data_IF_082763838020
#
_entry.id   IF_082763838020
#
_cell.length_a   1.000
_cell.length_b   1.000
_cell.length_c   1.000
_cell.angle_alpha   90.00
_cell.angle_beta   90.00
_cell.angle_gamma   90.00
#
_symmetry.space_group_name_H-M   'P 1'
#
loop_
_entity.id
_entity.type
_entity.pdbx_description
1 polymer ?
#
# COMPACT_ATOMS: atom_id res chain seq x y z
N UNK A 1 21.16 -18.01 21.45
CA UNK A 1 22.38 -17.49 21.44
C UNK A 1 22.49 -16.16 21.24
N UNK A 2 22.79 -15.00 21.67
CA UNK A 2 22.58 -13.39 21.56
C UNK A 2 23.84 -13.44 20.63
N UNK A 3 25.20 -13.90 21.37
CA UNK A 3 26.90 -13.77 20.73
C UNK A 3 26.40 -14.29 18.95
N UNK A 4 25.61 -15.29 18.70
CA UNK A 4 25.41 -15.35 17.38
C UNK A 4 25.27 -14.75 16.37
N UNK A 5 23.78 -13.90 17.18
CA UNK A 5 23.12 -12.69 16.74
C UNK A 5 23.83 -11.49 15.88
N UNK A 6 24.85 -11.49 17.43
CA UNK A 6 25.58 -10.13 17.15
C UNK A 6 26.50 -9.88 16.26
N UNK A 7 27.34 -11.31 16.00
CA UNK A 7 28.34 -11.50 15.10
C UNK A 7 27.73 -11.47 13.41
N UNK A 8 26.24 -12.12 13.48
CA UNK A 8 25.93 -12.11 12.33
C UNK A 8 25.92 -11.04 11.79
N UNK A 9 24.71 -9.71 12.46
CA UNK A 9 25.01 -8.68 12.18
C UNK A 9 26.25 -8.21 12.07
N UNK A 10 27.29 -8.12 12.66
CA UNK A 10 28.45 -7.54 12.50
C UNK A 10 29.08 -7.68 11.06
N UNK A 11 28.84 -9.02 10.75
CA UNK A 11 29.44 -9.32 9.55
C UNK A 11 28.54 -9.10 8.31
N UNK A 12 27.43 -9.02 8.04
CA UNK A 12 26.67 -8.20 7.14
C UNK A 12 26.71 -7.03 7.15
N UNK A 13 26.50 -6.36 8.30
CA UNK A 13 27.23 -4.47 8.36
C UNK A 13 28.23 -4.12 7.96
N UNK A 14 29.52 -5.04 7.98
CA UNK A 14 30.66 -4.93 7.20
C UNK A 14 30.56 -5.41 5.83
N UNK A 15 29.80 -6.13 5.02
CA UNK A 15 29.22 -6.81 4.27
C UNK A 15 28.88 -5.55 3.46
N UNK A 16 27.85 -4.76 3.91
CA UNK A 16 27.59 -3.35 3.43
C UNK A 16 27.71 -2.11 3.27
N UNK A 17 28.96 -1.90 4.42
CA UNK A 17 29.84 -1.26 4.19
C UNK A 17 30.57 -1.28 3.46
N UNK A 18 31.20 -2.15 2.59
CA UNK A 18 32.24 -2.79 1.29
C UNK A 18 31.29 -2.71 0.17
N UNK A 19 29.78 -2.90 -0.35
CA UNK A 19 29.37 -3.17 -1.34
C UNK A 19 28.82 -1.67 -1.97
N UNK A 20 29.58 -0.49 -1.34
CA UNK A 20 29.07 1.21 -2.05
C UNK A 20 27.76 1.22 -2.00
N UNK A 21 27.61 2.15 -1.86
CA UNK A 21 25.99 3.32 -1.33
C UNK A 21 25.25 2.69 -2.43
N UNK A 22 25.76 2.92 -3.84
CA UNK A 22 25.17 2.98 -5.14
C UNK A 22 23.88 1.52 -5.26
N UNK A 23 24.64 0.53 -4.97
CA UNK A 23 24.32 -0.92 -4.87
C UNK A 23 23.45 -1.39 -3.67
N UNK A 24 23.53 -0.27 -2.54
CA UNK A 24 22.83 -0.72 -1.22
C UNK A 24 21.38 0.31 -1.93
N UNK A 25 21.83 1.06 -2.63
CA UNK A 25 20.54 1.93 -3.01
C UNK A 25 19.55 1.56 -4.04
N UNK A 26 20.23 0.83 -5.31
CA UNK A 26 20.02 -0.14 -6.14
C UNK A 26 18.01 -0.89 -5.64
N UNK A 27 18.97 -1.77 -4.49
CA UNK A 27 18.38 -2.76 -4.07
C UNK A 27 16.83 -2.29 -2.97
N UNK A 28 17.58 -0.91 -2.29
CA UNK A 28 16.91 -0.20 -1.52
C UNK A 28 15.35 0.68 -1.97
N UNK A 29 15.58 0.82 -3.11
CA UNK A 29 14.82 1.73 -3.82
C UNK A 29 13.51 1.26 -4.03
N UNK A 30 13.55 -0.26 -5.17
CA UNK A 30 12.23 -0.72 -5.31
C UNK A 30 11.50 -1.33 -4.20
N UNK A 31 12.52 -1.67 -3.06
CA UNK A 31 11.58 -2.01 -1.61
C UNK A 31 11.23 -0.70 -1.29
N UNK A 32 11.26 0.26 -0.99
CA UNK A 32 10.96 1.75 -0.60
C UNK A 32 9.72 1.84 -1.70
N UNK A 33 9.88 1.71 -3.11
CA UNK A 33 8.39 2.11 -4.05
C UNK A 33 7.31 1.24 -3.29
N UNK A 34 7.46 0.40 -3.17
CA UNK A 34 5.92 -0.73 -2.71
C UNK A 34 5.60 -0.38 -1.44
N UNK A 35 7.02 0.20 0.00
CA UNK A 35 6.32 0.04 1.00
C UNK A 35 5.80 1.58 1.22
N UNK A 36 6.56 2.23 0.64
CA UNK A 36 5.88 3.78 1.38
C UNK A 36 4.08 4.37 1.05
N UNK A 37 3.74 3.66 -0.27
CA UNK A 37 2.63 4.47 -0.66
C UNK A 37 1.60 3.65 0.35
N UNK A 38 1.92 2.25 0.93
CA UNK A 38 1.26 1.16 1.68
C UNK A 38 1.46 2.11 2.72
N UNK A 39 2.36 2.54 3.79
CA UNK A 39 2.87 3.54 4.80
C UNK A 39 2.29 4.80 4.60
N UNK A 40 2.13 5.68 3.85
CA UNK A 40 1.28 6.80 3.88
C UNK A 40 -0.27 6.64 3.99
N UNK A 41 -0.35 5.39 3.21
CA UNK A 41 -1.85 5.39 3.44
C UNK A 41 -2.92 5.23 4.60
N UNK A 42 -2.04 4.31 5.51
CA UNK A 42 -2.20 3.41 6.35
C UNK A 42 -2.24 5.00 8.28
N UNK A 43 -0.78 5.30 7.47
CA UNK A 43 -0.83 6.61 8.42
C UNK A 43 -2.03 7.69 8.21
N UNK A 44 -2.27 8.20 7.28
CA UNK A 44 -3.37 8.83 6.72
C UNK A 44 -4.75 8.66 7.42
N UNK A 45 -5.03 7.12 6.96
CA UNK A 45 -6.29 6.59 7.32
C UNK A 45 -6.41 6.44 9.11
N UNK A 46 -5.33 6.38 9.50
CA UNK A 46 -5.45 6.40 11.31
C UNK A 46 -5.85 8.03 11.45
N UNK A 47 -5.34 8.83 11.21
CA UNK A 47 -5.65 10.10 11.49
C UNK A 47 -7.24 10.52 10.98
N UNK A 48 -7.25 9.45 9.89
CA UNK A 48 -9.15 9.75 9.41
C UNK A 48 -9.79 8.55 10.03
N UNK A 49 -9.63 7.96 10.33
CA UNK A 49 -10.58 7.12 11.24
C UNK A 49 -11.44 7.08 12.21
N UNK A 50 -11.76 8.24 12.59
CA UNK A 50 -12.79 9.03 13.25
C UNK A 50 -13.70 9.35 12.35
N UNK A 51 -13.64 9.84 11.15
CA UNK A 51 -14.68 9.96 10.36
C UNK A 51 -15.16 8.73 9.38
N UNK A 52 -14.46 7.57 9.31
CA UNK A 52 -15.21 6.58 8.90
C UNK A 52 -15.12 5.49 9.46
N UNK A 53 -15.45 5.85 11.22
CA UNK A 53 -16.29 4.68 12.09
C UNK A 53 -15.20 3.34 12.33
N UNK A 54 -14.18 3.03 11.55
CA UNK A 54 -13.22 2.50 11.81
C UNK A 54 -13.32 0.81 10.36
N UNK A 55 -14.24 1.69 9.72
CA UNK A 55 -14.57 0.93 8.70
C UNK A 55 -13.39 -0.04 8.30
N UNK A 56 -13.50 -1.16 8.32
CA UNK A 56 -12.40 -2.05 7.76
C UNK A 56 -12.29 -2.18 6.39
N UNK A 57 -13.28 -1.53 5.56
CA UNK A 57 -13.55 -1.75 4.39
C UNK A 57 -12.65 -0.71 3.51
N UNK A 58 -12.50 0.47 4.25
CA UNK A 58 -11.72 1.83 3.53
C UNK A 58 -10.29 1.57 3.66
N UNK A 59 -9.71 0.32 4.85
CA UNK A 59 -8.42 0.24 4.91
C UNK A 59 -8.25 -0.73 3.94
N UNK A 60 -8.66 -1.64 3.78
CA UNK A 60 -8.63 -2.75 3.01
C UNK A 60 -8.35 -2.01 1.26
N UNK A 61 -9.64 -1.65 1.02
CA UNK A 61 -10.00 -0.65 0.02
C UNK A 61 -8.40 0.12 -0.54
N UNK A 62 -8.54 1.48 0.16
CA UNK A 62 -7.22 2.41 -0.26
C UNK A 62 -5.83 1.72 -0.07
N UNK A 63 -5.69 0.75 0.59
CA UNK A 63 -4.70 0.10 0.82
C UNK A 63 -4.64 -1.44 -0.17
N UNK A 64 -5.32 -1.41 -0.62
CA UNK A 64 -4.65 -2.38 -2.52
C UNK A 64 -5.20 -2.20 -3.29
N UNK A 65 -5.36 -1.05 -3.50
CA UNK A 65 -5.46 -0.19 -5.17
C UNK A 65 -4.40 0.31 -4.80
N UNK A 66 -3.23 1.42 -3.57
CA UNK A 66 -2.35 1.84 -3.58
C UNK A 66 -1.09 0.89 -3.91
N UNK A 67 -1.52 -0.19 -2.79
CA UNK A 67 -0.37 -1.25 -3.44
C UNK A 67 -0.21 -2.07 -4.50
N UNK A 68 -1.58 -2.42 -5.17
CA UNK A 68 -0.88 -2.98 -6.63
C UNK A 68 -0.40 -2.39 -7.29
N UNK A 69 -1.17 -0.67 -7.53
CA UNK A 69 0.34 0.46 -8.30
C UNK A 69 1.50 0.26 -7.65
N UNK A 70 2.09 0.49 -6.57
CA UNK A 70 3.09 0.48 -6.27
C UNK A 70 4.12 -1.01 -6.38
N UNK A 71 3.35 -2.11 -6.12
CA UNK A 71 4.23 -3.08 -6.78
C UNK A 71 4.74 -3.06 -8.00
N UNK A 72 3.38 -2.63 -8.77
CA UNK A 72 3.90 -2.40 -10.56
C UNK A 72 5.07 -1.51 -10.31
N UNK A 73 5.14 -0.34 -9.49
CA UNK A 73 6.18 1.01 -9.85
C UNK A 73 7.47 -0.02 -9.51
N UNK A 74 7.19 -0.58 -8.39
CA UNK A 74 8.50 -1.25 -7.98
C UNK A 74 9.05 -2.39 -8.84
N UNK A 75 8.42 -3.15 -9.53
CA UNK A 75 8.60 -4.05 -10.60
C UNK A 75 9.26 -3.43 -11.68
N UNK A 76 9.10 -2.70 -12.04
CA UNK A 76 9.43 -1.47 -13.31
C UNK A 76 10.66 -1.01 -12.84
N UNK A 77 11.46 -0.45 -11.42
CA UNK A 77 12.62 -0.11 -10.57
C UNK A 77 13.67 -1.18 -10.80
N UNK A 78 12.76 -2.62 -10.75
CA UNK A 78 13.60 -3.67 -10.80
C UNK A 78 14.39 -4.08 -12.83
N UNK A 79 13.93 -3.22 -13.56
CA UNK A 79 14.14 -3.45 -15.05
C UNK A 79 12.80 -4.28 -16.23
N UNK A 80 11.76 -4.70 -15.08
CA UNK A 80 10.28 -5.54 -15.69
C UNK A 80 9.31 -4.27 -15.98
N UNK A 81 10.23 -3.78 -17.25
CA UNK A 81 8.84 -3.34 -17.85
C UNK A 81 7.37 -3.56 -18.33
N UNK A 82 6.83 -3.26 -18.59
CA UNK A 82 5.67 -3.34 -19.58
C UNK A 82 4.98 -2.07 -20.34
N UNK A 83 5.27 -2.35 -21.52
CA UNK A 83 4.91 -0.61 -22.46
C UNK A 83 3.08 -0.48 -21.90
N UNK A 84 2.28 -1.67 -22.01
CA UNK A 84 1.02 -1.44 -21.98
C UNK A 84 0.60 -0.95 -20.53
N UNK A 85 1.04 -1.67 -19.49
CA UNK A 85 0.94 -0.93 -18.08
C UNK A 85 1.80 0.41 -17.79
N UNK A 86 2.77 0.87 -18.67
CA UNK A 86 3.12 1.90 -18.12
C UNK A 86 2.59 3.13 -18.91
N UNK A 87 2.07 3.25 -20.31
CA UNK A 87 1.15 3.85 -20.84
C UNK A 87 -0.36 3.93 -20.15
N UNK A 88 -0.73 2.89 -19.71
CA UNK A 88 -2.27 3.45 -18.72
C UNK A 88 -1.82 4.05 -17.53
N UNK A 89 -0.57 3.93 -16.53
CA UNK A 89 -0.14 4.52 -15.30
C UNK A 89 0.22 6.30 -15.72
N UNK A 90 0.80 6.49 -16.84
CA UNK A 90 1.12 7.65 -17.89
C UNK A 90 -0.05 8.59 -17.55
N UNK A 91 -1.03 8.37 -17.80
CA UNK A 91 -2.64 8.66 -18.28
C UNK A 91 -3.19 9.30 -16.52
N UNK A 92 -2.70 8.99 -15.67
CA UNK A 92 -2.69 9.27 -14.66
C UNK A 92 -2.12 10.20 -13.95
N UNK A 93 -2.56 11.39 -13.16
CA UNK A 93 -2.81 13.22 -12.74
C UNK A 93 -1.36 12.51 -11.68
N UNK A 94 -0.38 13.09 -11.74
CA UNK A 94 0.54 13.11 -10.30
C UNK A 94 1.54 11.62 -10.83
N UNK A 95 1.30 10.79 -11.37
CA UNK A 95 2.79 9.49 -12.18
C UNK A 95 3.77 10.07 -12.43
N UNK A 96 3.91 11.45 -12.97
CA UNK A 96 5.35 11.88 -13.31
C UNK A 96 6.01 12.47 -11.79
N UNK A 97 5.34 12.13 -11.47
CA UNK A 97 6.19 13.16 -9.95
C UNK A 97 5.87 11.78 -8.95
N UNK A 98 5.81 10.18 -9.49
CA UNK A 98 5.77 9.03 -8.72
C UNK A 98 4.91 8.90 -7.63
N UNK A 99 3.48 9.92 -7.72
CA UNK A 99 2.04 9.99 -6.82
C UNK A 99 1.19 8.50 -7.44
N UNK A 100 1.54 8.27 -8.97
CA UNK A 100 0.62 7.25 -9.06
C UNK A 100 -0.35 6.63 -8.33
N UNK A 101 -0.12 6.24 -7.20
CA UNK A 101 -1.19 5.25 -6.41
C UNK A 101 -1.61 6.02 -5.65
N UNK A 102 -1.67 7.68 -5.07
CA UNK A 102 -2.61 8.48 -4.53
C UNK A 102 -3.88 8.86 -5.21
N UNK A 103 -4.30 8.60 -6.10
CA UNK A 103 -5.77 8.49 -7.05
C UNK A 103 -6.05 7.18 -6.83
N UNK A 104 -5.75 6.06 -7.04
CA UNK A 104 -6.42 4.66 -6.86
C UNK A 104 -6.14 4.46 -5.26
N UNK A 105 -5.61 4.81 -4.48
CA UNK A 105 -5.74 4.79 -2.89
C UNK A 105 -7.19 5.52 -2.07
N UNK A 106 -7.46 6.23 -3.02
CA UNK A 106 -8.71 7.86 -2.74
C UNK A 106 -9.98 6.85 -3.11
N UNK A 107 -9.92 6.47 -4.47
CA UNK A 107 -10.73 5.93 -5.00
C UNK A 107 -10.92 4.47 -4.36
N UNK A 108 -10.02 3.67 -4.04
CA UNK A 108 -10.23 2.19 -2.85
C UNK A 108 -10.69 2.52 -1.96
N UNK A 109 -10.76 3.38 -1.59
CA UNK A 109 -10.83 4.00 -0.24
C UNK A 109 -12.42 4.48 0.12
N UNK A 110 -12.69 5.05 -0.65
CA UNK A 110 -14.10 5.77 -1.38
C UNK A 110 -15.14 4.71 -1.55
N UNK A 111 -14.62 3.42 -2.50
CA UNK A 111 -15.44 2.13 -2.96
C UNK A 111 -15.62 1.55 -2.02
N UNK A 112 -14.31 1.35 -0.85
CA UNK A 112 -14.73 0.48 0.99
C UNK A 112 -15.39 1.26 1.18
N UNK A 113 -15.58 2.39 1.50
CA UNK A 113 -16.34 2.98 2.71
C UNK A 113 -17.69 3.04 2.19
N UNK A 114 -18.40 3.20 1.04
CA UNK A 114 -19.94 3.07 0.23
C UNK A 114 -20.04 1.32 0.14
N UNK A 115 -18.98 0.54 0.02
CA UNK A 115 -19.23 -1.46 0.04
C UNK A 115 -19.78 -1.63 1.44
N UNK A 116 -19.35 -0.87 2.81
CA UNK A 116 -19.19 -0.97 3.82
C UNK A 116 -20.77 -0.50 4.49
N UNK A 117 -20.81 0.68 4.13
CA UNK A 117 -21.75 1.19 4.32
C UNK A 117 -23.47 0.46 3.73
N UNK A 118 -23.79 -0.22 2.48
CA UNK A 118 -24.17 -0.78 1.89
C UNK A 118 -24.37 -2.09 2.89
N UNK A 119 -23.31 -3.42 3.32
CA UNK A 119 -23.42 -3.96 3.82
C UNK A 119 -24.27 -4.27 4.95
N UNK A 120 -23.76 -3.01 5.86
CA UNK A 120 -24.35 -2.79 6.88
C UNK A 120 -25.82 -2.19 7.10
N UNK A 121 -25.99 -1.67 6.04
CA UNK A 121 -27.78 -1.51 5.81
C UNK A 121 -28.02 -2.22 5.77
N UNK A 122 -27.54 -3.50 4.63
CA UNK A 122 -28.64 -5.16 4.58
C UNK A 122 -28.61 -5.58 5.38
N UNK A 123 -27.63 -5.74 6.11
CA UNK A 123 -27.07 -6.95 7.97
C UNK A 123 -28.30 -6.27 8.90
N UNK A 124 -28.70 -5.30 9.12
CA UNK A 124 -29.55 -4.50 10.39
C UNK A 124 -31.07 -4.32 9.93
N UNK A 125 -31.45 -4.51 8.04
CA UNK A 125 -32.13 -4.80 7.85
C UNK A 125 -32.82 -6.25 7.83
N UNK A 126 -32.40 -7.14 7.76
CA UNK A 126 -32.39 -8.45 7.75
C UNK A 126 -32.42 -9.32 9.10
N UNK A 127 -32.10 -8.10 9.88
CA UNK A 127 -32.62 -8.76 11.58
C UNK A 127 -33.55 -8.11 11.78
N UNK A 128 -33.93 -6.72 11.83
CA UNK A 128 -35.28 -6.57 12.13
C UNK A 128 -36.49 -7.47 11.79
N UNK A 129 -36.25 -7.65 10.05
CA UNK A 129 -37.37 -8.85 9.79
C UNK A 129 -37.90 -10.26 10.26
N UNK A 130 -36.45 -10.57 10.89
CA UNK A 130 -36.27 -11.58 11.28
C UNK A 130 -36.98 -10.98 12.70
N UNK A 131 -36.81 -10.53 13.66
CA UNK A 131 -37.27 -10.03 14.99
C UNK A 131 -38.44 -9.96 15.17
N UNK A 132 -39.21 -9.49 13.97
CA UNK A 132 -40.85 -9.06 13.66
C UNK A 132 -41.94 -10.34 13.30
N UNK A 133 -40.99 -11.63 12.84
CA UNK A 133 -41.31 -12.88 12.85
C UNK A 133 -41.41 -13.58 13.96
#
# INVERSE_FOLDING_TARGET
SYKTFTIAITLISLLFANLGLNQIISISVPVLIVLYPITIVLVVLSFMDRFFKGSKGVYVGAVFAAGMVSVIDGLKSFGIESEALASMLKSLPFYAEGLGWLLPAVIGGLLGWAFNKLVLSRFAKKNLKAASE
#
